data_IF_577946939646
#
_entry.id   IF_577946939646
#
_cell.length_a   1.000
_cell.length_b   1.000
_cell.length_c   1.000
_cell.angle_alpha   90.00
_cell.angle_beta   90.00
_cell.angle_gamma   90.00
#
_symmetry.space_group_name_H-M   'P 1'
#
loop_
_entity.id
_entity.type
_entity.pdbx_description
1 polymer ?
#
# COMPACT_ATOMS: atom_id res chain seq x y z
N UNK A 1 12.52 8.81 9.46
CA UNK A 1 11.75 8.18 8.23
C UNK A 1 13.10 8.76 6.84
N UNK A 2 13.50 7.64 6.21
CA UNK A 2 14.27 7.77 4.81
C UNK A 2 13.63 8.59 4.09
N UNK A 3 13.86 9.26 3.34
CA UNK A 3 13.45 10.15 2.52
C UNK A 3 13.24 8.99 0.86
N UNK A 4 13.62 7.84 1.49
CA UNK A 4 13.27 7.06 0.46
C UNK A 4 12.32 6.00 0.61
N UNK A 5 11.62 5.97 1.57
CA UNK A 5 10.69 5.05 2.17
C UNK A 5 9.30 4.99 0.83
N UNK A 6 8.93 4.02 0.63
CA UNK A 6 7.81 4.09 -0.26
C UNK A 6 6.27 3.23 0.43
N UNK A 7 5.34 3.59 0.14
CA UNK A 7 4.25 3.24 0.39
C UNK A 7 3.85 1.89 -0.18
N UNK A 8 3.68 0.63 0.16
CA UNK A 8 3.44 -0.29 -0.20
C UNK A 8 2.14 -0.26 -0.01
N UNK A 9 1.23 -0.61 -1.17
CA UNK A 9 -0.78 -0.35 -1.25
C UNK A 9 -1.31 -2.14 -1.27
N UNK A 10 -2.62 -1.71 -0.62
CA UNK A 10 -3.19 -3.18 -0.61
C UNK A 10 -2.98 -4.29 -1.27
N UNK A 11 -3.08 -4.09 -2.72
CA UNK A 11 -2.74 -4.85 -4.01
C UNK A 11 -1.76 -5.68 -3.59
N UNK A 12 -0.64 -5.14 -3.32
CA UNK A 12 0.80 -5.94 -3.18
C UNK A 12 0.50 -6.57 -2.03
N UNK A 13 0.48 -6.18 -0.81
CA UNK A 13 0.29 -6.81 0.47
C UNK A 13 -0.80 -7.86 0.27
N UNK A 14 -1.89 -7.98 -0.49
CA UNK A 14 -2.58 -9.09 -0.85
C UNK A 14 -2.14 -9.90 -1.18
N UNK A 15 -0.95 -9.97 -2.18
CA UNK A 15 -0.64 -10.33 -3.53
C UNK A 15 0.61 -11.55 -2.74
N UNK A 16 1.34 -10.86 -1.75
CA UNK A 16 2.11 -11.11 -0.73
C UNK A 16 2.22 -12.37 0.15
N UNK A 17 0.87 -12.15 0.39
CA UNK A 17 0.18 -13.21 1.51
C UNK A 17 -0.44 -14.42 1.02
N UNK A 18 -1.23 -14.01 -0.44
CA UNK A 18 -2.38 -14.81 -1.13
C UNK A 18 -1.98 -15.53 -1.99
N UNK A 19 -2.44 -16.67 -2.76
CA UNK A 19 -1.44 -17.23 -4.24
C UNK A 19 -3.18 -17.63 -5.07
N UNK A 20 -3.35 -16.29 -5.76
CA UNK A 20 -4.07 -16.15 -7.10
C UNK A 20 -3.77 -16.24 -8.10
N UNK A 21 -2.55 -15.41 -8.12
CA UNK A 21 -1.71 -15.18 -9.74
C UNK A 21 0.00 -15.59 -9.04
N UNK A 22 0.60 -17.05 -9.60
CA UNK A 22 1.31 -16.87 -8.78
C UNK A 22 2.82 -16.11 -9.37
N UNK A 23 2.83 -15.47 -10.75
CA UNK A 23 3.68 -14.50 -10.73
C UNK A 23 3.71 -13.19 -10.10
N UNK A 24 2.69 -12.65 -9.97
CA UNK A 24 1.84 -11.68 -8.82
C UNK A 24 2.45 -12.09 -7.88
N UNK A 25 1.97 -13.21 -6.90
CA UNK A 25 2.86 -13.91 -5.61
C UNK A 25 4.05 -13.59 -5.60
N UNK A 26 5.10 -13.95 -6.65
CA UNK A 26 6.45 -14.05 -6.41
C UNK A 26 6.76 -12.85 -6.41
N UNK A 27 6.68 -12.04 -7.02
CA UNK A 27 6.76 -10.44 -7.09
C UNK A 27 6.78 -9.91 -5.88
N UNK A 28 5.34 -9.73 -5.48
CA UNK A 28 5.24 -9.13 -4.54
C UNK A 28 5.66 -9.96 -3.41
N UNK A 29 6.01 -11.26 -2.48
CA UNK A 29 6.15 -11.45 -1.82
C UNK A 29 8.16 -11.16 -1.81
N UNK A 30 8.50 -11.24 -2.75
CA UNK A 30 10.38 -10.60 -3.16
C UNK A 30 9.97 -9.49 -2.75
N UNK A 31 9.56 -8.52 -2.81
CA UNK A 31 9.16 -7.07 -2.24
C UNK A 31 8.77 -6.94 -0.97
N UNK A 32 8.22 -8.03 -0.49
CA UNK A 32 7.94 -8.41 1.15
C UNK A 32 9.01 -8.24 1.65
N UNK A 33 9.66 -9.40 1.23
CA UNK A 33 10.73 -10.25 1.97
C UNK A 33 12.09 -9.37 1.77
N UNK A 34 12.69 -8.67 1.35
CA UNK A 34 13.13 -6.99 1.59
C UNK A 34 12.52 -6.13 2.34
N UNK A 35 11.62 -5.89 2.46
CA UNK A 35 11.01 -4.82 3.43
C UNK A 35 11.65 -5.76 5.33
N UNK A 36 11.09 -6.93 5.30
CA UNK A 36 11.50 -8.04 6.65
C UNK A 36 12.79 -8.12 6.78
N UNK A 37 13.55 -7.95 5.51
CA UNK A 37 15.45 -8.11 5.95
C UNK A 37 15.79 -6.50 6.09
N UNK A 38 15.17 -5.51 6.17
CA UNK A 38 15.58 -4.21 7.08
C UNK A 38 15.68 -3.02 5.63
N UNK A 39 15.09 -3.27 4.62
CA UNK A 39 14.54 -2.04 3.74
C UNK A 39 13.36 -1.69 4.18
N UNK A 40 13.17 -0.13 5.16
CA UNK A 40 11.99 0.29 5.25
C UNK A 40 10.66 0.31 4.56
N UNK A 41 9.64 0.41 4.67
CA UNK A 41 8.70 0.54 3.85
C UNK A 41 7.74 1.11 4.91
N UNK A 42 6.82 1.85 4.38
CA UNK A 42 5.24 2.69 4.83
C UNK A 42 4.32 2.16 4.69
N UNK A 43 3.88 1.75 5.11
CA UNK A 43 1.90 1.80 4.35
C UNK A 43 0.96 2.54 5.42
N UNK A 44 -0.18 2.70 5.21
CA UNK A 44 -1.27 3.67 6.36
C UNK A 44 -1.97 2.44 6.29
N UNK A 45 -2.95 3.19 7.78
CA UNK A 45 -3.43 2.24 8.54
C UNK A 45 -4.67 2.01 7.80
N UNK A 46 -5.21 2.40 6.56
CA UNK A 46 -6.53 2.62 5.83
C UNK A 46 -5.76 0.84 4.98
N UNK A 47 -4.46 0.72 4.66
CA UNK A 47 -4.37 -0.71 3.24
C UNK A 47 -4.09 -1.91 4.52
N UNK A 48 -3.96 -1.40 5.74
CA UNK A 48 -4.06 -2.27 6.69
C UNK A 48 -5.41 -3.11 6.82
N UNK A 49 -6.77 -1.99 7.07
CA UNK A 49 -7.95 -2.44 7.08
C UNK A 49 -8.04 -3.24 5.91
N UNK A 50 -8.14 -2.86 4.31
CA UNK A 50 -8.04 -3.10 2.97
C UNK A 50 -7.80 -4.71 3.31
N UNK A 51 -6.45 -4.21 3.24
CA UNK A 51 -5.80 -5.80 3.60
C UNK A 51 -6.34 -6.47 4.36
N UNK A 52 -7.00 -6.90 5.63
CA UNK A 52 -7.53 -7.64 6.28
C UNK A 52 -9.15 -7.84 5.40
N UNK A 53 -9.62 -7.02 5.43
CA UNK A 53 -11.00 -7.38 4.93
C UNK A 53 -11.04 -8.38 3.15
N UNK A 54 -9.76 -7.81 2.87
CA UNK A 54 -9.98 -8.97 1.44
C UNK A 54 -9.21 -10.12 1.29
N UNK A 55 -8.21 -10.49 2.38
CA UNK A 55 -7.53 -11.88 2.55
C UNK A 55 -8.52 -12.71 3.14
N UNK A 56 -9.54 -11.57 3.78
CA UNK A 56 -10.15 -12.99 4.18
C UNK A 56 -11.46 -13.23 3.81
N UNK A 57 -11.63 -12.71 2.72
CA UNK A 57 -13.03 -12.47 2.13
C UNK A 57 -13.31 -12.41 0.49
N UNK A 58 -12.09 -11.58 -0.14
CA UNK A 58 -12.49 -11.31 -1.32
C UNK A 58 -11.66 -12.44 -1.98
N UNK A 59 -10.54 -13.14 -1.69
CA UNK A 59 -9.38 -13.70 -2.42
C UNK A 59 -10.30 -15.17 -3.04
N UNK A 60 -9.42 -15.73 -3.77
CA UNK A 60 -10.01 -17.23 -4.27
C UNK A 60 -10.00 -18.05 -3.20
N UNK A 61 -8.69 -18.01 -2.02
CA UNK A 61 -8.53 -19.05 -1.35
C UNK A 61 -8.35 -18.02 0.17
N UNK A 62 -9.46 -17.60 0.23
CA UNK A 62 -9.38 -16.76 1.89
C UNK A 62 -8.25 -17.31 3.26
N UNK A 63 -7.63 -16.58 3.92
CA UNK A 63 -7.04 -16.94 4.96
C UNK A 63 -7.81 -16.63 6.33
N UNK A 64 -7.49 -17.50 7.43
CA UNK A 64 -8.11 -17.51 8.46
C UNK A 64 -8.26 -16.01 9.28
N UNK A 65 -9.06 -15.07 10.13
CA UNK A 65 -8.56 -13.93 10.43
C UNK A 65 -7.83 -14.33 11.40
N UNK A 66 -7.13 -15.28 12.11
CA UNK A 66 -6.48 -15.28 13.02
C UNK A 66 -5.07 -15.10 12.19
N UNK A 67 -4.76 -15.77 11.50
CA UNK A 67 -3.64 -15.36 10.51
C UNK A 67 -3.34 -13.98 9.95
N UNK A 68 -4.50 -13.44 9.41
CA UNK A 68 -4.81 -12.16 9.13
C UNK A 68 -4.48 -11.10 10.09
N UNK A 69 -4.79 -11.64 11.46
CA UNK A 69 -4.70 -10.66 12.21
C UNK A 69 -2.82 -10.63 12.66
N UNK A 70 -2.51 -11.93 12.54
CA UNK A 70 -0.69 -11.89 12.95
C UNK A 70 0.00 -11.18 11.80
N UNK A 71 -0.85 -11.22 10.57
CA UNK A 71 0.62 -10.12 10.08
C UNK A 71 0.20 -9.04 10.10
N UNK A 72 -0.75 -8.24 10.55
CA UNK A 72 -0.71 -6.86 11.01
C UNK A 72 -0.53 -7.06 12.01
N UNK A 73 -0.69 -7.73 13.17
CA UNK A 73 0.30 -6.78 14.24
C UNK A 73 1.79 -7.25 14.50
N UNK A 74 2.26 -8.24 13.45
CA UNK A 74 3.75 -8.00 13.14
C UNK A 74 4.40 -6.49 12.58
N UNK A 75 3.30 -6.09 10.89
CA UNK A 75 3.68 -5.06 10.60
C UNK A 75 3.59 -4.17 11.54
N UNK A 76 2.58 -3.94 12.29
CA UNK A 76 2.61 -2.49 13.73
C UNK A 76 3.76 -2.67 14.21
N UNK A 77 4.30 -3.90 14.48
CA UNK A 77 5.01 -3.86 15.86
C UNK A 77 6.44 -3.92 15.33
N UNK A 78 6.59 -3.77 14.03
CA UNK A 78 7.67 -3.65 13.65
C UNK A 78 8.55 -2.04 13.25
N UNK A 79 10.17 -2.43 13.70
CA UNK A 79 11.04 -1.22 13.19
C UNK A 79 11.06 -0.95 11.48
N UNK A 80 10.99 -2.02 10.40
CA UNK A 80 10.95 -2.05 9.39
C UNK A 80 10.09 -1.02 8.46
N UNK A 81 8.65 -1.16 9.28
CA UNK A 81 7.38 -1.00 8.80
C UNK A 81 6.73 0.15 9.09
N UNK A 82 7.12 1.19 8.65
CA UNK A 82 6.01 2.77 9.45
C UNK A 82 4.33 2.80 8.95
N UNK A 83 3.70 2.64 10.01
CA UNK A 83 2.14 2.81 9.64
C UNK A 83 1.64 4.54 9.81
N UNK A 84 1.33 5.09 8.73
CA UNK A 84 0.91 6.26 8.52
C UNK A 84 -0.45 6.05 8.41
N UNK A 85 -1.34 7.24 9.32
CA UNK A 85 -2.75 7.39 9.17
C UNK A 85 -3.27 8.69 8.95
N UNK A 86 -4.25 8.76 8.51
CA UNK A 86 -5.05 10.04 8.43
C UNK A 86 -5.36 11.06 9.49
N UNK A 87 -5.71 12.30 9.20
CA UNK A 87 -6.43 13.21 10.15
C UNK A 87 -7.63 14.34 9.52
N UNK A 88 -7.92 14.98 10.21
CA UNK A 88 -9.27 15.93 9.09
C UNK A 88 -8.40 16.85 8.11
N UNK A 89 -6.97 17.44 8.27
CA UNK A 89 -6.06 17.63 7.07
C UNK A 89 -6.53 16.73 5.84
N UNK A 90 -5.84 15.61 6.51
CA UNK A 90 -5.68 14.46 5.01
C UNK A 90 -6.71 15.09 4.28
N UNK A 91 -8.24 14.76 4.78
CA UNK A 91 -8.96 14.48 4.33
C UNK A 91 -9.42 15.80 3.63
N UNK A 92 -8.93 17.22 3.67
CA UNK A 92 -9.65 18.01 3.18
C UNK A 92 -8.61 18.17 1.92
N UNK A 93 -7.22 17.80 1.99
CA UNK A 93 -6.36 17.71 0.93
C UNK A 93 -6.67 16.58 -0.14
N UNK A 94 -7.04 15.55 0.35
CA UNK A 94 -7.62 14.55 -0.53
C UNK A 94 -8.80 15.07 -1.43
N UNK A 95 -9.84 15.72 -0.68
CA UNK A 95 -11.18 16.46 -1.50
C UNK A 95 -9.94 17.54 -2.88
N UNK A 96 -9.65 18.23 -2.22
CA UNK A 96 -8.47 18.77 -3.21
C UNK A 96 -8.35 18.68 -4.30
N UNK A 97 -7.17 17.06 -4.17
CA UNK A 97 -6.73 16.01 -4.68
C UNK A 97 -7.81 15.35 -6.05
N UNK A 98 -8.84 15.15 -5.57
CA UNK A 98 -10.40 15.27 -6.25
C UNK A 98 -10.90 15.69 -7.21
N UNK A 99 -10.54 17.04 -6.83
CA UNK A 99 -11.66 18.04 -7.33
C UNK A 99 -10.43 18.58 -8.66
N UNK A 100 -9.29 18.75 -8.67
CA UNK A 100 -8.06 19.10 -9.29
C UNK A 100 -7.80 18.09 -10.32
N UNK A 101 -7.44 17.04 -10.07
CA UNK A 101 -6.56 15.92 -10.65
C UNK A 101 -7.89 14.88 -11.16
N UNK A 102 -9.04 14.69 -10.53
CA UNK A 102 -10.05 14.06 -10.71
C UNK A 102 -9.72 12.34 -10.26
N UNK A 103 -8.59 12.37 -9.33
CA UNK A 103 -8.23 11.30 -8.11
C UNK A 103 -9.46 10.25 -7.90
N UNK A 104 -9.40 9.55 -7.84
CA UNK A 104 -10.43 8.59 -7.23
C UNK A 104 -10.04 8.64 -5.49
N UNK A 105 -11.22 8.78 -4.73
CA UNK A 105 -11.49 9.28 -3.38
C UNK A 105 -10.72 8.50 -2.47
N UNK A 106 -10.45 7.35 -2.35
CA UNK A 106 -10.18 6.91 -1.74
C UNK A 106 -8.50 6.48 -1.60
N UNK A 107 -7.94 6.64 -3.30
CA UNK A 107 -6.63 6.40 -3.58
C UNK A 107 -6.54 8.26 -3.15
N UNK A 108 -6.74 8.98 -3.64
CA UNK A 108 -6.50 10.54 -3.06
C UNK A 108 -6.44 10.87 -1.55
N UNK A 109 -6.83 10.25 -0.43
CA UNK A 109 -6.62 9.52 1.02
C UNK A 109 -5.82 9.28 1.26
N UNK A 110 -5.18 8.19 0.32
CA UNK A 110 -3.77 7.44 0.23
C UNK A 110 -2.44 8.62 0.29
N UNK A 111 -3.08 8.89 -1.04
CA UNK A 111 -2.09 10.31 -1.56
C UNK A 111 -1.76 11.36 -0.84
N UNK A 112 -2.80 11.88 -0.40
CA UNK A 112 -2.29 12.73 0.62
C UNK A 112 -2.01 12.57 1.65
N UNK A 113 -2.36 11.53 2.79
CA UNK A 113 -1.78 10.56 3.52
C UNK A 113 -0.08 10.87 3.60
N UNK A 114 0.38 10.33 2.44
CA UNK A 114 1.75 9.84 1.75
C UNK A 114 2.29 11.66 2.10
N UNK A 115 1.76 12.34 1.15
CA UNK A 115 2.31 13.83 0.83
C UNK A 115 3.03 13.97 1.97
N UNK A 116 1.65 14.68 3.24
CA UNK A 116 1.96 14.86 4.06
C UNK A 116 2.94 14.46 5.17
N UNK A 117 3.44 13.15 5.07
CA UNK A 117 4.34 11.91 5.91
C UNK A 117 5.97 12.21 4.56
N UNK A 118 5.69 12.96 3.94
CA UNK A 118 6.63 13.31 3.04
C UNK A 118 7.47 11.71 2.35
N UNK A 119 6.17 10.83 1.75
CA UNK A 119 6.43 9.22 1.09
C UNK A 119 6.06 9.87 -0.28
N UNK A 120 6.64 10.20 -0.97
CA UNK A 120 6.98 10.45 -2.15
C UNK A 120 6.26 9.32 -3.41
N UNK A 121 6.64 8.15 -3.32
CA UNK A 121 6.64 6.69 -4.28
C UNK A 121 5.33 5.71 -3.68
N UNK A 122 4.86 5.45 -4.11
CA UNK A 122 3.96 4.08 -4.25
C UNK A 122 4.15 3.18 -5.13
N UNK A 123 4.38 1.72 -4.43
CA UNK A 123 4.46 0.39 -5.17
C UNK A 123 3.18 -0.10 -5.60
N UNK A 124 2.13 -0.06 -6.28
CA UNK A 124 0.74 -0.46 -6.55
C UNK A 124 0.95 -1.06 -8.38
N UNK A 125 -0.33 -1.70 -8.50
CA UNK A 125 -0.83 -2.09 -9.78
C UNK A 125 -1.65 -1.01 -10.12
N UNK A 126 -1.98 -0.11 -9.22
CA UNK A 126 -2.92 0.60 -10.14
C UNK A 126 -2.21 2.18 -10.10
N UNK A 127 -1.63 1.85 -11.24
CA UNK A 127 -0.81 2.87 -11.85
C UNK A 127 -1.33 4.02 -12.20
N UNK A 128 -2.69 3.91 -13.33
CA UNK A 128 -3.25 5.23 -13.58
C UNK A 128 -4.34 6.12 -13.12
N UNK A 129 -4.49 5.88 -11.73
CA UNK A 129 -4.97 6.40 -10.76
C UNK A 129 -4.20 7.58 -9.72
N UNK A 130 -2.94 6.48 -9.16
CA UNK A 130 -2.06 7.62 -8.69
C UNK A 130 -1.13 8.35 -9.25
N UNK A 131 -1.02 8.21 -10.75
CA UNK A 131 -0.36 8.74 -11.77
C UNK A 131 -1.00 10.04 -12.08
N UNK A 132 -2.03 10.36 -11.92
CA UNK A 132 -2.96 11.79 -11.58
C UNK A 132 -2.52 12.62 -10.92
N UNK A 133 -1.44 12.40 -9.29
CA UNK A 133 -1.30 13.24 -8.54
C UNK A 133 0.15 13.68 -8.34
N UNK A 134 -0.15 14.70 -8.77
CA UNK A 134 1.41 16.07 -8.70
C UNK A 134 1.98 15.07 -7.63
N UNK A 135 3.42 14.48 -7.49
CA UNK A 135 4.03 14.49 -6.50
C UNK A 135 4.46 12.93 -5.83
N UNK A 136 3.52 12.34 -6.57
CA UNK A 136 3.39 10.98 -6.54
C UNK A 136 4.48 10.11 -7.38
N UNK A 137 5.01 9.26 -7.65
CA UNK A 137 5.88 8.27 -8.38
C UNK A 137 5.36 6.78 -7.79
N UNK A 138 5.19 6.57 -8.91
CA UNK A 138 4.45 5.01 -9.23
C UNK A 138 5.16 4.05 -9.44
N UNK A 139 5.63 3.12 -8.79
CA UNK A 139 6.25 1.71 -9.03
C UNK A 139 5.34 0.76 -9.30
N UNK A 140 5.14 0.24 -10.22
CA UNK A 140 4.10 -1.55 -10.70
C UNK A 140 5.07 -2.67 -10.49
N UNK A 141 4.60 -3.47 -9.57
CA UNK A 141 5.74 -4.50 -9.51
C UNK A 141 5.38 -5.74 -10.33
N UNK A 142 4.24 -5.66 -10.96
CA UNK A 142 3.76 -6.60 -11.23
C UNK A 142 3.84 -6.15 -13.36
N UNK A 143 4.32 -5.59 -13.50
CA UNK A 143 4.93 -4.71 -14.46
C UNK A 143 5.88 -5.64 -15.18
N UNK A 144 5.92 -6.37 -16.36
CA UNK A 144 7.10 -7.21 -17.09
C UNK A 144 7.95 -6.15 -17.59
N UNK A 145 9.23 -6.35 -17.45
CA UNK A 145 10.10 -5.43 -17.66
C UNK A 145 10.11 -5.80 -19.16
N UNK A 146 10.54 -5.07 -20.15
CA UNK A 146 10.99 -5.01 -21.89
C UNK A 146 12.36 -5.14 -22.03
#
# INVERSE_FOLDING_TARGET
>A
MSDNSRLIDTNVLVQAYTVSDEKKHESALALVEQVWKGEEATTTLQNLCEFFFVVTRKVAKPIPSSAAEAIVKAIMASSQWQVIDRSSETLFRAIDLVKLYHAPFWDALIAACMLEHGVHTIVTENERDFKRIPGISVINPFKTKR
#
